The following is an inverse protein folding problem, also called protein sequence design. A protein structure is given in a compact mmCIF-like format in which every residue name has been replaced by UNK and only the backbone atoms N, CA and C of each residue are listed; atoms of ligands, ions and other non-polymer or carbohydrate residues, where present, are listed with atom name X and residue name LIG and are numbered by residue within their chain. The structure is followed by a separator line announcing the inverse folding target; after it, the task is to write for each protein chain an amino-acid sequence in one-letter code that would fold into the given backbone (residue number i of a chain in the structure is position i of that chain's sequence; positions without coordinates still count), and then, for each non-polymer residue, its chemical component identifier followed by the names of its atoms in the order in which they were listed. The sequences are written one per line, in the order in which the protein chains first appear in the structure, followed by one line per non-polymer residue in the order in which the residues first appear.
data_IF_156520653215
#
_entry.id   IF_156520653215
#
_cell.length_a   1.000
_cell.length_b   1.000
_cell.length_c   1.000
_cell.angle_alpha   90.00
_cell.angle_beta   90.00
_cell.angle_gamma   90.00
#
_symmetry.space_group_name_H-M   'P 1'
#
loop_
_entity.id
_entity.type
_entity.pdbx_description
1 polymer ?
#
# COMPACT_ATOMS: atom_id res chain seq x y z
N UNK A 1 46.63 67.65 -51.11
CA UNK A 1 46.54 66.28 -51.85
C UNK A 1 46.99 65.26 -51.18
N UNK A 2 48.12 65.06 -51.04
CA UNK A 2 48.64 64.13 -50.18
C UNK A 2 48.77 63.91 -48.48
N UNK A 3 48.48 65.10 -47.87
CA UNK A 3 47.86 65.07 -46.77
C UNK A 3 46.45 65.18 -46.22
N UNK A 4 45.35 65.50 -47.42
CA UNK A 4 43.69 64.96 -47.49
C UNK A 4 43.25 63.37 -47.71
N UNK A 5 44.51 62.59 -48.46
CA UNK A 5 44.36 61.30 -48.48
C UNK A 5 44.60 59.99 -47.53
N UNK A 6 45.78 61.19 -46.80
CA UNK A 6 46.05 60.65 -45.77
C UNK A 6 45.61 60.99 -44.15
N UNK A 7 44.75 61.48 -44.10
CA UNK A 7 43.36 62.24 -43.00
C UNK A 7 42.24 61.09 -43.26
N UNK A 8 41.83 60.92 -44.47
CA UNK A 8 40.88 60.31 -45.12
C UNK A 8 40.74 58.60 -44.59
N UNK A 9 42.46 58.01 -45.07
CA UNK A 9 42.60 57.20 -44.67
C UNK A 9 43.21 56.56 -43.21
N UNK A 10 43.52 57.54 -42.13
CA UNK A 10 43.92 57.72 -40.88
C UNK A 10 42.05 57.32 -40.69
N UNK A 11 41.28 58.07 -41.12
CA UNK A 11 39.62 58.08 -40.86
C UNK A 11 39.01 56.76 -40.79
N UNK A 12 39.07 56.04 -42.09
CA UNK A 12 38.84 55.08 -42.26
C UNK A 12 38.98 53.59 -41.60
N UNK A 13 40.72 53.69 -41.35
CA UNK A 13 41.18 52.96 -40.66
C UNK A 13 41.02 52.78 -39.31
N UNK A 14 40.32 54.23 -38.20
CA UNK A 14 40.07 54.19 -36.80
C UNK A 14 38.64 53.53 -36.84
N UNK A 15 37.89 54.26 -38.17
CA UNK A 15 36.64 53.48 -38.12
C UNK A 15 36.05 51.87 -37.78
N UNK A 16 37.11 50.96 -39.33
CA UNK A 16 37.58 49.75 -39.02
C UNK A 16 38.29 48.89 -37.54
N UNK A 17 39.03 49.67 -36.92
CA UNK A 17 39.36 49.46 -36.15
C UNK A 17 38.33 49.06 -34.65
N UNK A 18 37.22 50.67 -34.73
CA UNK A 18 36.20 50.54 -33.84
C UNK A 18 35.42 49.20 -34.16
N UNK A 19 35.07 48.90 -35.48
CA UNK A 19 33.55 47.75 -35.58
C UNK A 19 35.18 46.42 -35.47
N UNK A 20 36.16 45.96 -35.75
CA UNK A 20 36.83 45.57 -34.74
C UNK A 20 37.27 45.15 -33.71
N UNK A 21 37.15 45.90 -32.80
CA UNK A 21 37.29 46.05 -31.60
C UNK A 21 35.74 45.46 -31.01
N UNK A 22 34.64 46.18 -31.61
CA UNK A 22 33.22 45.72 -30.93
C UNK A 22 32.87 44.02 -31.12
N UNK A 23 33.40 43.79 -32.88
CA UNK A 23 33.02 42.26 -32.81
C UNK A 23 34.14 41.76 -32.02
N UNK A 24 35.39 41.87 -31.26
CA UNK A 24 35.90 41.03 -30.63
C UNK A 24 35.02 40.96 -29.44
N UNK A 25 34.31 42.44 -28.84
CA UNK A 25 33.96 41.96 -28.02
C UNK A 25 32.81 41.34 -27.71
N UNK A 26 31.88 41.03 -28.80
CA UNK A 26 30.53 40.34 -28.93
C UNK A 26 31.16 38.98 -28.79
N UNK A 27 32.25 38.43 -29.31
CA UNK A 27 32.89 37.30 -29.82
C UNK A 27 32.99 36.85 -28.62
N UNK A 28 33.88 37.33 -27.73
CA UNK A 28 34.71 37.28 -25.94
C UNK A 28 32.92 37.17 -25.58
N UNK A 29 32.31 38.12 -25.39
CA UNK A 29 30.75 37.78 -24.78
C UNK A 29 30.40 35.90 -24.98
N UNK A 30 29.91 35.87 -26.41
CA UNK A 30 29.61 34.94 -26.91
C UNK A 30 30.02 33.37 -26.35
N UNK A 31 31.55 33.73 -26.62
CA UNK A 31 32.24 32.32 -25.86
C UNK A 31 32.15 32.14 -24.52
N UNK A 32 31.86 33.10 -23.46
CA UNK A 32 31.72 33.07 -21.85
C UNK A 32 30.23 32.42 -21.95
N UNK A 33 29.35 32.98 -22.98
CA UNK A 33 27.80 32.52 -22.36
C UNK A 33 28.11 31.22 -23.35
N UNK A 34 28.47 30.45 -24.55
CA UNK A 34 28.93 29.38 -24.90
C UNK A 34 29.09 28.33 -23.56
N UNK A 35 30.35 28.68 -23.04
CA UNK A 35 30.90 28.25 -22.13
C UNK A 35 30.19 27.69 -21.13
N UNK A 36 29.51 28.46 -20.02
CA UNK A 36 28.42 29.15 -19.23
C UNK A 36 27.32 27.51 -19.85
N UNK A 37 27.05 27.90 -20.96
CA UNK A 37 25.83 26.82 -21.39
C UNK A 37 26.00 25.56 -21.27
N UNK A 38 27.04 25.31 -22.09
CA UNK A 38 27.68 24.08 -21.86
C UNK A 38 27.74 23.22 -20.57
N UNK A 39 28.52 24.11 -19.23
CA UNK A 39 28.84 23.54 -18.13
C UNK A 39 27.19 23.82 -17.49
N UNK A 40 26.54 24.71 -17.88
CA UNK A 40 24.48 24.19 -17.71
C UNK A 40 24.06 22.95 -18.13
N UNK A 41 24.65 22.65 -19.36
CA UNK A 41 23.75 21.58 -19.73
C UNK A 41 24.06 20.28 -19.38
N UNK A 42 25.77 19.94 -19.00
CA UNK A 42 26.78 19.07 -18.96
C UNK A 42 25.75 18.41 -17.02
N UNK A 43 25.42 19.90 -16.31
CA UNK A 43 24.94 19.44 -15.12
C UNK A 43 23.52 19.19 -15.59
N UNK A 44 22.56 19.14 -15.95
CA UNK A 44 21.33 19.55 -16.64
C UNK A 44 21.56 17.65 -16.80
N UNK A 45 22.35 17.37 -17.85
CA UNK A 45 22.45 15.86 -17.84
C UNK A 45 22.49 14.80 -16.77
N UNK A 46 23.58 15.02 -15.64
CA UNK A 46 23.84 14.69 -14.35
C UNK A 46 22.70 14.34 -14.08
N UNK A 47 22.14 15.46 -13.36
CA UNK A 47 20.95 15.60 -12.83
C UNK A 47 20.01 14.24 -13.53
N UNK A 48 20.12 14.50 -14.64
CA UNK A 48 19.05 13.84 -15.46
C UNK A 48 18.82 12.53 -14.91
N UNK A 49 20.30 11.85 -15.27
CA UNK A 49 20.80 10.38 -15.03
C UNK A 49 20.23 10.07 -13.69
N UNK A 50 20.87 10.88 -13.24
CA UNK A 50 20.59 10.92 -11.51
C UNK A 50 18.85 10.40 -11.25
N UNK A 51 18.13 11.66 -11.46
CA UNK A 51 16.68 11.49 -11.69
C UNK A 51 15.73 9.80 -12.22
N UNK A 52 16.55 9.40 -12.97
CA UNK A 52 16.09 8.34 -13.94
C UNK A 52 16.34 6.96 -13.14
N UNK A 53 17.98 7.34 -12.45
CA UNK A 53 18.15 6.21 -11.29
C UNK A 53 17.30 6.22 -10.45
N UNK A 54 16.86 7.46 -10.00
CA UNK A 54 15.57 6.97 -8.19
C UNK A 54 14.86 6.40 -8.86
N UNK A 55 14.35 7.32 -9.93
CA UNK A 55 12.86 6.60 -10.68
C UNK A 55 12.92 5.19 -10.62
N UNK A 56 13.79 4.11 -11.14
CA UNK A 56 13.86 3.14 -11.88
C UNK A 56 13.53 2.19 -10.32
N UNK A 57 14.59 2.68 -9.37
CA UNK A 57 14.25 1.92 -7.89
C UNK A 57 13.53 2.37 -7.39
N UNK A 58 12.88 3.56 -7.18
CA UNK A 58 11.49 3.64 -6.38
C UNK A 58 10.23 2.77 -7.00
N UNK A 59 10.50 2.51 -8.14
CA UNK A 59 9.46 1.72 -8.99
C UNK A 59 9.82 0.26 -8.90
N UNK A 60 11.02 0.12 -8.71
CA UNK A 60 11.49 -1.90 -8.30
C UNK A 60 11.03 -1.56 -6.88
N UNK A 61 11.66 -0.83 -6.15
CA UNK A 61 11.45 -0.84 -4.59
C UNK A 61 9.47 -1.03 -4.54
N UNK A 62 8.95 -0.49 -5.21
CA UNK A 62 7.41 -0.21 -4.99
C UNK A 62 6.51 -1.48 -5.47
N UNK A 63 7.37 -2.02 -6.54
CA UNK A 63 7.06 -3.27 -6.98
C UNK A 63 7.37 -4.47 -5.84
N UNK A 64 8.69 -4.51 -5.79
CA UNK A 64 8.75 -5.51 -4.48
C UNK A 64 7.93 -5.60 -2.87
N UNK A 65 8.09 -4.44 -2.87
CA UNK A 65 6.46 -4.09 -1.41
C UNK A 65 6.20 -4.59 -1.69
N UNK A 66 4.60 -4.14 -3.04
CA UNK A 66 3.69 -4.69 -3.14
C UNK A 66 3.50 -6.40 -3.27
N UNK A 67 4.31 -7.06 -3.58
CA UNK A 67 5.01 -8.39 -3.93
C UNK A 67 4.99 -8.92 -2.60
N UNK A 68 5.57 -8.10 -1.54
CA UNK A 68 5.78 -8.67 -0.40
C UNK A 68 4.75 -8.79 0.55
N UNK A 69 3.87 -7.74 0.12
CA UNK A 69 2.53 -7.71 1.06
C UNK A 69 1.48 -8.17 0.69
N UNK A 70 1.24 -8.33 -0.61
CA UNK A 70 0.79 -9.49 -1.30
C UNK A 70 1.01 -11.10 -1.06
N UNK A 71 2.10 -11.32 -0.10
CA UNK A 71 2.72 -13.19 0.04
C UNK A 71 2.30 -12.96 1.32
N UNK A 72 2.19 -11.87 2.48
CA UNK A 72 1.89 -12.47 3.60
C UNK A 72 0.32 -12.15 3.66
N UNK A 73 -0.29 -11.08 3.35
CA UNK A 73 -1.21 -11.51 2.97
C UNK A 73 -2.23 -12.48 3.07
N UNK A 74 -1.76 -13.72 1.77
CA UNK A 74 -2.01 -14.83 1.21
C UNK A 74 -1.72 -15.73 2.08
N UNK A 75 -0.51 -15.36 2.66
CA UNK A 75 -0.25 -16.49 3.77
C UNK A 75 -0.96 -16.70 5.38
N UNK A 76 -1.22 -15.54 5.72
CA UNK A 76 -1.88 -15.36 6.88
C UNK A 76 -3.37 -15.54 6.61
N UNK A 77 -4.07 -14.86 5.59
CA UNK A 77 -5.64 -15.34 5.05
C UNK A 77 -5.72 -16.69 4.72
N UNK A 78 -4.78 -17.82 4.48
CA UNK A 78 -4.91 -19.15 3.99
C UNK A 78 -4.50 -19.58 5.46
N UNK A 79 -3.86 -19.32 6.49
CA UNK A 79 -3.37 -19.93 7.83
C UNK A 79 -4.78 -19.95 8.63
N UNK A 80 -5.67 -18.78 8.40
CA UNK A 80 -6.99 -18.69 8.60
C UNK A 80 -7.53 -19.02 7.99
N UNK A 81 -8.61 -19.62 7.01
CA UNK A 81 -9.46 -20.28 6.08
C UNK A 81 -8.68 -21.49 6.71
N UNK A 82 -7.79 -22.25 6.70
CA UNK A 82 -7.50 -23.94 6.50
C UNK A 82 -7.62 -23.87 8.77
N UNK A 83 -7.49 -23.03 8.98
CA UNK A 83 -7.62 -23.34 10.81
C UNK A 83 -9.20 -23.31 11.07
N UNK A 84 -9.88 -22.76 10.39
CA UNK A 84 -11.39 -22.46 10.58
C UNK A 84 -12.10 -23.21 10.29
N UNK A 85 -11.73 -23.58 8.65
CA UNK A 85 -12.37 -24.44 7.76
C UNK A 85 -12.31 -26.24 7.79
N UNK A 86 -10.91 -26.24 8.36
CA UNK A 86 -10.10 -27.73 8.64
C UNK A 86 -9.99 -28.45 7.30
N UNK A 87 -9.55 -27.47 6.28
CA UNK A 87 -9.81 -27.58 4.47
C UNK A 87 -8.52 -26.99 4.14
N UNK A 88 -8.23 -27.70 3.20
CA UNK A 88 -6.79 -27.43 2.01
C UNK A 88 -7.14 -26.48 1.13
N UNK A 89 -8.01 -25.24 1.44
CA UNK A 89 -7.72 -24.16 1.18
C UNK A 89 -6.86 -23.20 1.06
N UNK A 90 -6.71 -21.93 0.23
CA UNK A 90 -5.54 -20.99 0.38
C UNK A 90 -6.34 -20.23 -0.57
N UNK A 91 -6.02 -18.76 0.20
CA UNK A 91 -6.38 -17.76 -0.60
C UNK A 91 -4.97 -17.07 -1.62
N UNK A 92 -5.23 -16.66 -2.76
CA UNK A 92 -4.80 -15.97 -3.65
C UNK A 92 -5.09 -14.73 -4.23
N UNK A 93 -3.96 -13.40 -4.54
CA UNK A 93 -4.14 -12.41 -4.79
C UNK A 93 -3.57 -11.91 -6.46
N UNK A 94 -4.68 -11.59 -6.91
CA UNK A 94 -4.28 -11.62 -8.69
C UNK A 94 -4.23 -9.84 -8.49
N UNK A 95 -3.02 -9.46 -8.96
CA UNK A 95 -3.06 -8.21 -9.10
C UNK A 95 -2.26 -8.19 -10.85
N UNK A 96 -3.25 -7.21 -11.18
CA UNK A 96 -3.74 -7.10 -12.47
C UNK A 96 -3.65 -5.22 -12.87
N UNK A 97 -2.57 -5.02 -13.69
CA UNK A 97 -2.44 -3.45 -13.77
C UNK A 97 -3.37 -2.86 -15.16
N UNK A 98 -4.01 -2.38 -14.90
CA UNK A 98 -4.74 -1.47 -15.83
C UNK A 98 -4.23 0.45 -16.25
N UNK A 99 -3.48 0.73 -16.72
CA UNK A 99 -2.57 2.09 -16.99
C UNK A 99 -1.75 1.84 -15.83
N UNK A 100 -2.25 3.40 -15.12
CA UNK A 100 -1.30 3.81 -13.43
C UNK A 100 -2.40 3.13 -12.86
N UNK A 101 -3.29 1.81 -12.92
CA UNK A 101 -4.44 1.95 -11.38
C UNK A 101 -3.61 0.29 -11.59
N UNK A 102 -3.56 -0.65 -10.10
CA UNK A 102 -3.27 -1.40 -10.13
C UNK A 102 -4.86 -1.95 -9.36
N UNK A 103 -4.97 -2.99 -9.52
CA UNK A 103 -6.56 -3.53 -9.25
C UNK A 103 -6.11 -4.97 -8.55
N UNK A 104 -6.86 -5.34 -7.39
CA UNK A 104 -6.51 -6.59 -6.91
C UNK A 104 -7.48 -7.29 -6.68
N UNK A 105 -7.58 -8.90 -7.36
CA UNK A 105 -8.86 -9.57 -7.44
C UNK A 105 -8.30 -10.77 -6.65
N UNK A 106 -9.51 -11.37 -5.40
CA UNK A 106 -9.26 -12.07 -4.75
C UNK A 106 -9.84 -13.61 -5.36
N UNK A 107 -8.89 -14.63 -4.83
CA UNK A 107 -9.84 -15.99 -5.34
C UNK A 107 -9.27 -16.76 -3.92
N UNK A 108 -10.35 -17.94 -3.99
CA UNK A 108 -10.03 -19.15 -3.27
C UNK A 108 -10.01 -20.13 -3.61
N UNK A 109 -8.36 -21.04 -3.72
CA UNK A 109 -8.18 -22.03 -4.43
C UNK A 109 -8.71 -23.39 -3.20
N UNK A 110 -9.16 -24.30 -3.93
CA UNK A 110 -9.66 -25.54 -3.32
C UNK A 110 -9.28 -26.95 -3.99
N UNK A 111 -8.83 -28.17 -3.09
CA UNK A 111 -8.55 -28.76 -3.77
C UNK A 111 -9.52 -30.50 -3.98
N UNK A 112 -10.26 -30.71 -4.83
CA UNK A 112 -11.68 -31.54 -4.20
C UNK A 112 -10.83 -32.50 -5.78
N UNK A 113 -11.14 -33.77 -5.51
CA UNK A 113 -10.75 -35.32 -6.10
C UNK A 113 -9.27 -35.32 -7.48
N UNK A 114 -8.58 -34.62 -6.76
CA UNK A 114 -7.33 -34.23 -7.63
C UNK A 114 -7.42 -32.71 -8.16
N UNK A 115 -8.70 -32.45 -8.47
CA UNK A 115 -8.48 -30.88 -9.37
C UNK A 115 -8.10 -29.90 -8.24
N UNK A 116 -7.93 -28.78 -8.77
CA UNK A 116 -7.79 -27.49 -8.31
C UNK A 116 -8.94 -27.16 -8.91
N UNK A 117 -9.66 -26.10 -7.97
CA UNK A 117 -11.10 -25.33 -8.02
C UNK A 117 -10.18 -23.81 -7.46
N UNK A 118 -10.66 -22.96 -8.94
CA UNK A 118 -10.31 -21.97 -8.38
C UNK A 118 -11.93 -20.74 -8.35
N UNK A 119 -11.92 -20.24 -7.94
CA UNK A 119 -13.31 -19.28 -7.04
C UNK A 119 -12.91 -18.03 -6.84
N UNK A 120 -13.83 -16.94 -7.21
CA UNK A 120 -13.87 -15.65 -6.18
C UNK A 120 -15.09 -15.93 -5.38
N UNK A 121 -14.47 -15.69 -4.11
CA UNK A 121 -15.42 -15.72 -2.58
C UNK A 121 -16.84 -15.32 -2.51
N UNK A 122 -16.91 -14.07 -3.46
CA UNK A 122 -18.29 -13.71 -3.18
C UNK A 122 -18.96 -14.22 -4.24
N UNK A 123 -18.59 -14.79 -5.21
CA UNK A 123 -19.36 -15.54 -6.38
C UNK A 123 -19.42 -16.74 -6.13
N UNK A 124 -18.70 -17.50 -5.86
CA UNK A 124 -18.93 -19.15 -5.34
C UNK A 124 -18.73 -20.20 -4.15
N UNK A 125 -18.03 -18.74 -3.06
CA UNK A 125 -17.96 -19.44 -2.09
C UNK A 125 -19.45 -18.90 -0.64
N UNK A 126 -19.94 -19.60 -0.35
CA UNK A 126 -20.98 -19.06 0.82
C UNK A 126 -20.71 -18.34 1.56
N UNK A 127 -21.48 -17.37 2.00
CA UNK A 127 -21.64 -16.33 2.92
C UNK A 127 -20.22 -16.61 4.26
N UNK A 128 -20.50 -17.60 5.17
CA UNK A 128 -19.25 -17.66 5.47
C UNK A 128 -18.17 -18.13 5.54
N UNK A 129 -17.83 -17.86 4.13
CA UNK A 129 -16.37 -18.30 3.57
C UNK A 129 -16.15 -16.74 3.44
N UNK A 130 -16.44 -15.35 2.95
CA UNK A 130 -16.66 -14.38 2.80
C UNK A 130 -16.25 -13.55 3.72
N UNK A 131 -17.43 -13.95 5.17
CA UNK A 131 -16.94 -13.49 6.80
C UNK A 131 -15.31 -13.73 7.00
N UNK A 132 -15.09 -14.65 7.02
CA UNK A 132 -14.01 -15.07 7.47
C UNK A 132 -12.85 -14.80 6.21
N UNK A 133 -12.84 -14.47 5.30
CA UNK A 133 -11.79 -13.68 3.88
C UNK A 133 -11.47 -12.27 5.25
N UNK A 134 -12.78 -11.82 4.96
CA UNK A 134 -12.95 -10.10 5.66
C UNK A 134 -12.97 -9.90 6.78
N UNK A 135 -12.93 -10.74 7.98
CA UNK A 135 -11.78 -10.62 9.24
C UNK A 135 -10.48 -11.23 9.07
N UNK A 136 -10.24 -11.98 8.90
CA UNK A 136 -8.77 -12.30 8.28
C UNK A 136 -7.76 -11.43 7.59
N UNK A 137 -8.75 -10.25 6.88
CA UNK A 137 -8.23 -9.36 6.02
C UNK A 137 -7.79 -8.13 7.12
N UNK A 138 -9.25 -7.97 7.57
CA UNK A 138 -9.04 -7.06 8.62
C UNK A 138 -7.25 -7.16 9.55
N UNK A 139 -7.52 -8.43 10.22
CA UNK A 139 -6.44 -8.34 11.06
C UNK A 139 -4.99 -8.60 10.71
N UNK A 140 -5.19 -9.18 9.39
CA UNK A 140 -3.78 -9.21 8.47
C UNK A 140 -3.33 -7.91 8.37
N UNK A 141 -3.83 -6.75 7.76
CA UNK A 141 -3.76 -5.19 7.73
C UNK A 141 -3.07 -4.88 8.81
N UNK A 142 -4.12 -4.59 10.06
CA UNK A 142 -3.48 -4.40 11.28
C UNK A 142 -2.22 -5.04 11.97
N UNK A 143 -1.47 -6.57 11.11
CA UNK A 143 -0.31 -6.90 11.92
C UNK A 143 0.80 -6.27 10.45
N UNK A 144 0.44 -6.12 9.35
CA UNK A 144 1.65 -5.90 8.59
C UNK A 144 1.68 -4.76 8.07
N UNK A 145 0.35 -3.58 8.36
CA UNK A 145 0.88 -2.76 8.32
C UNK A 145 1.95 -1.91 9.21
N UNK A 146 3.11 -0.82 8.47
CA UNK A 146 4.28 -0.33 9.06
C UNK A 146 3.90 1.56 9.10
N UNK A 147 3.93 1.77 10.13
CA UNK A 147 3.66 1.76 11.78
C UNK A 147 2.69 0.85 11.79
N UNK A 148 2.83 0.12 12.79
CA UNK A 148 1.88 -1.14 13.53
C UNK A 148 0.71 -0.38 13.51
N UNK A 149 -0.83 -1.11 13.61
CA UNK A 149 -2.30 -0.34 13.98
C UNK A 149 -2.05 -0.08 15.45
N UNK A 150 -2.46 0.37 16.13
CA UNK A 150 -2.29 0.57 17.26
C UNK A 150 -3.76 0.67 17.87
N UNK A 151 -4.29 0.14 19.04
CA UNK A 151 -5.86 -0.12 19.38
C UNK A 151 -6.29 -1.48 19.27
N UNK A 152 -7.68 -1.51 19.98
CA UNK A 152 -8.35 -2.38 19.78
C UNK A 152 -8.82 -2.80 18.32
N UNK A 153 -9.28 -4.50 18.06
CA UNK A 153 -10.11 -5.01 16.98
C UNK A 153 -11.61 -4.91 17.35
N UNK A 154 -12.45 -4.25 17.01
CA UNK A 154 -13.72 -3.97 17.28
C UNK A 154 -14.82 -4.67 15.89
N UNK A 155 -15.50 -5.69 16.21
CA UNK A 155 -16.09 -6.55 15.74
C UNK A 155 -17.98 -6.07 16.44
N UNK A 156 -18.86 -6.29 14.79
CA UNK A 156 -19.99 -6.22 15.04
C UNK A 156 -20.37 -7.25 14.92
N UNK A 157 -21.23 -8.45 14.61
CA UNK A 157 -21.99 -9.65 14.48
C UNK A 157 -20.89 -10.33 13.84
N UNK A 158 -19.36 -10.58 13.88
CA UNK A 158 -19.07 -11.48 13.07
C UNK A 158 -19.18 -12.48 12.59
N UNK A 159 -18.33 -13.76 11.48
CA UNK A 159 -18.99 -14.76 10.89
C UNK A 159 -20.19 -15.18 11.20
N UNK A 160 -21.04 -14.03 11.12
CA UNK A 160 -22.89 -13.97 10.91
C UNK A 160 -22.73 -15.47 10.10
N UNK A 161 -22.83 -15.47 8.86
CA UNK A 161 -22.97 -16.51 7.89
C UNK A 161 -22.24 -17.85 8.45
N UNK A 162 -21.33 -18.08 9.10
CA UNK A 162 -20.50 -18.83 9.46
C UNK A 162 -21.80 -20.16 10.48
N UNK A 163 -21.81 -21.60 10.06
CA UNK A 163 -22.26 -22.23 10.43
C UNK A 163 -21.89 -22.97 11.98
N UNK A 164 -22.88 -23.23 12.75
CA UNK A 164 -22.68 -23.87 13.83
C UNK A 164 -21.32 -24.92 14.37
N UNK A 165 -20.96 -25.91 13.30
CA UNK A 165 -19.88 -26.67 13.17
C UNK A 165 -18.71 -25.86 13.01
N UNK A 166 -18.47 -24.56 12.48
CA UNK A 166 -17.24 -24.04 12.26
C UNK A 166 -17.06 -22.30 13.59
N UNK A 167 -18.03 -22.18 14.10
CA UNK A 167 -18.11 -20.98 14.89
C UNK A 167 -17.26 -21.30 15.81
N UNK A 168 -17.55 -22.73 16.42
CA UNK A 168 -16.49 -22.94 17.88
C UNK A 168 -15.13 -22.34 17.51
N UNK A 169 -14.45 -22.77 16.20
CA UNK A 169 -12.78 -22.56 15.56
C UNK A 169 -12.94 -21.03 15.28
N UNK A 170 -13.92 -20.74 15.19
CA UNK A 170 -13.86 -18.91 14.84
C UNK A 170 -13.80 -18.06 16.08
N UNK A 171 -14.25 -19.10 17.13
CA UNK A 171 -13.91 -18.18 18.43
C UNK A 171 -12.64 -18.63 19.31
N UNK A 172 -12.37 -19.75 18.92
CA UNK A 172 -10.83 -19.88 19.14
C UNK A 172 -10.05 -19.27 18.50
N UNK A 173 -10.48 -19.12 17.23
CA UNK A 173 -9.21 -18.42 16.17
C UNK A 173 -9.39 -16.79 17.35
N UNK A 174 -10.33 -16.55 17.50
CA UNK A 174 -10.00 -14.86 17.87
C UNK A 174 -9.55 -14.56 19.01
N UNK A 175 -9.68 -15.51 19.74
CA UNK A 175 -8.64 -15.72 21.22
C UNK A 175 -7.58 -16.13 21.05
N UNK A 176 -7.04 -16.70 20.18
CA UNK A 176 -5.66 -17.18 19.68
C UNK A 176 -5.23 -15.40 19.35
N UNK A 177 -6.05 -15.13 18.19
CA UNK A 177 -5.40 -13.93 17.73
C UNK A 177 -4.81 -13.00 18.85
N UNK A 178 -6.06 -12.49 19.59
CA UNK A 178 -5.72 -11.30 21.07
C UNK A 178 -4.82 -12.46 21.68
N UNK A 179 -4.45 -13.14 22.36
CA UNK A 179 -3.18 -13.75 22.61
C UNK A 179 -2.09 -13.68 22.34
N UNK A 180 -1.89 -13.55 20.91
CA UNK A 180 -0.87 -13.97 19.72
C UNK A 180 -0.03 -12.53 19.84
N UNK A 181 -0.77 -11.83 19.45
CA UNK A 181 -0.97 -10.30 18.96
C UNK A 181 -0.96 -9.06 20.36
N UNK A 182 -1.31 -9.66 21.29
CA UNK A 182 -1.46 -9.25 22.74
C UNK A 182 -2.53 -8.03 22.37
N UNK A 183 -3.85 -7.70 21.69
CA UNK A 183 -4.40 -7.12 20.94
C UNK A 183 -6.55 -7.26 21.63
N UNK A 184 -6.34 -6.30 22.52
CA UNK A 184 -7.72 -6.17 22.93
C UNK A 184 -8.78 -6.32 21.31
N UNK A 185 -9.78 -7.56 21.11
CA UNK A 185 -10.84 -7.44 20.90
C UNK A 185 -12.56 -7.08 21.49
N UNK A 186 -12.91 -6.63 20.72
CA UNK A 186 -14.60 -6.22 21.12
C UNK A 186 -15.28 -6.26 20.34
N UNK A 187 -16.42 -7.58 20.79
CA UNK A 187 -17.23 -8.13 19.73
C UNK A 187 -18.58 -7.60 20.39
N UNK A 188 -19.21 -7.45 19.40
CA UNK A 188 -21.15 -7.16 19.61
C UNK A 188 -21.53 -8.99 19.03
N UNK A 189 -21.97 -9.26 20.04
CA UNK A 189 -22.80 -10.63 18.91
C UNK A 189 -23.81 -11.59 19.87
N UNK A 190 -24.70 -12.13 19.16
CA UNK A 190 -25.88 -12.90 20.34
C UNK A 190 -25.56 -14.47 19.94
N UNK A 191 -24.04 -14.71 19.39
CA UNK A 191 -23.84 -15.95 19.42
C UNK A 191 -22.90 -16.59 20.88
N UNK A 192 -23.84 -17.62 21.35
CA UNK A 192 -23.13 -18.37 22.38
C UNK A 192 -21.39 -18.61 22.35
N UNK A 193 -21.30 -19.46 21.61
CA UNK A 193 -19.80 -19.74 21.56
C UNK A 193 -18.97 -19.30 21.46
N UNK A 194 -19.22 -17.72 20.51
CA UNK A 194 -18.30 -16.51 20.99
C UNK A 194 -18.16 -15.77 22.38
N UNK A 195 -19.60 -16.27 22.58
CA UNK A 195 -19.53 -15.08 23.86
C UNK A 195 -18.69 -15.91 24.84
N UNK A 196 -18.91 -17.58 25.00
CA UNK A 196 -18.08 -18.30 26.15
C UNK A 196 -16.77 -18.29 25.61
N UNK A 197 -16.28 -17.89 24.75
CA UNK A 197 -14.48 -17.49 24.91
C UNK A 197 -14.15 -16.23 25.37
N UNK A 198 -14.90 -15.39 25.63
CA UNK A 198 -15.07 -14.18 26.22
C UNK A 198 -14.34 -13.90 27.31
N UNK A 199 -13.43 -13.12 27.53
CA UNK A 199 -12.33 -13.38 28.70
C UNK A 199 -13.41 -12.03 29.90
N UNK A 200 -14.11 -11.53 29.15
CA UNK A 200 -15.28 -10.11 29.88
C UNK A 200 -16.36 -10.57 28.66
N UNK A 201 -17.41 -10.45 29.62
CA UNK A 201 -18.90 -10.73 28.68
C UNK A 201 -19.86 -9.42 29.37
N UNK A 202 -20.34 -8.66 28.56
CA UNK A 202 -21.65 -7.99 28.61
C UNK A 202 -23.03 -8.21 28.45
N UNK A 203 -23.80 -8.64 29.04
CA UNK A 203 -25.35 -8.38 28.38
C UNK A 203 -25.55 -7.48 28.52
N UNK A 204 -26.36 -7.18 27.29
CA UNK A 204 -27.59 -5.63 26.87
C UNK A 204 -28.91 -6.26 26.95
N UNK A 205 -29.82 -5.89 27.56
CA UNK A 205 -31.39 -5.83 27.82
C UNK A 205 -31.81 -4.46 27.11
N UNK A 206 -33.07 -4.21 26.57
CA UNK A 206 -34.27 -3.38 26.80
C UNK A 206 -34.81 -3.47 27.59
N UNK A 207 -35.51 -2.68 28.12
CA UNK A 207 -36.50 -2.92 29.27
C UNK A 207 -36.70 -1.31 29.45
N UNK A 208 -38.43 -0.74 28.85
CA UNK A 208 -39.16 0.05 28.19
C UNK A 208 -38.50 1.25 27.45
N UNK A 209 -37.52 0.53 27.11
CA UNK A 209 -36.86 1.75 25.82
C UNK A 209 -35.67 2.47 25.87
N UNK A 210 -35.03 1.40 27.43
CA UNK A 210 -33.57 1.71 28.19
C UNK A 210 -32.92 0.25 27.84
N UNK A 211 -31.78 0.80 27.42
CA UNK A 211 -30.83 -0.30 27.51
C UNK A 211 -30.20 -0.38 28.54
N UNK A 212 -30.07 -1.69 29.53
CA UNK A 212 -29.66 -1.87 30.67
C UNK A 212 -28.42 -2.96 30.50
N UNK A 213 -27.40 -2.78 31.09
CA UNK A 213 -25.83 -3.15 30.91
C UNK A 213 -25.50 -4.38 31.89
N UNK A 214 -25.14 -5.54 32.24
CA UNK A 214 -25.18 -6.53 32.74
C UNK A 214 -23.64 -7.01 32.92
N UNK A 215 -22.50 -7.13 33.59
CA UNK A 215 -21.75 -7.91 33.56
C UNK A 215 -21.81 -9.75 33.97
N UNK A 216 -21.81 -10.57 33.28
CA UNK A 216 -22.20 -11.82 33.11
C UNK A 216 -20.71 -12.96 33.26
N UNK A 217 -19.48 -12.18 32.66
CA UNK A 217 -18.34 -13.11 32.98
C UNK A 217 -17.11 -12.17 32.65
N UNK A 218 -16.45 -12.58 33.73
CA UNK A 218 -15.36 -11.58 33.83
C UNK A 218 -14.71 -11.50 35.24
N UNK A 219 -13.25 -11.25 35.45
CA UNK A 219 -12.54 -11.25 37.27
C UNK A 219 -13.48 -10.03 37.60
N UNK A 220 -13.68 -10.17 39.06
CA UNK A 220 -13.93 -9.08 39.99
C UNK A 220 -12.89 -8.50 40.47
N UNK A 221 -12.54 -7.29 39.98
CA UNK A 221 -11.53 -6.57 41.07
C UNK A 221 -12.01 -6.02 42.25
#
# INVERSE_FOLDING_TARGET
MYDEILKELEHQLNLEFKEYYIKKGIMENLKNDLKTEEEELEKLEFELDKLKKVKILLQKTSQFAREQSKKQLEYLITQCLQYIFDSKIKFYIELKEKGDKIDAEFYVISEQNGKKIITKPCEARGGGVVDIISLAIRIAMMEIHTPKIEGPLILDEPAKHVSDDYIVNVADFLKNVSMMFNRQIIIVTHNSHILESGDIVYRVVLNDGISHVEKIKGYIY
#
